data_IF_012863054101
#
_entry.id   IF_012863054101
#
_cell.length_a   1.000
_cell.length_b   1.000
_cell.length_c   1.000
_cell.angle_alpha   90.00
_cell.angle_beta   90.00
_cell.angle_gamma   90.00
#
_symmetry.space_group_name_H-M   'P 1'
#
loop_
_entity.id
_entity.type
_entity.pdbx_description
1 polymer ?
#
# COMPACT_ATOMS: atom_id res chain seq x y z
N UNK A 1 -33.32 7.64 22.31
CA UNK A 1 -33.19 8.72 20.79
C UNK A 1 -31.42 9.02 20.50
N UNK A 2 -30.81 8.98 19.41
CA UNK A 2 -30.25 9.00 18.87
C UNK A 2 -28.63 9.62 19.87
N UNK A 3 -29.04 10.95 19.88
CA UNK A 3 -27.92 11.48 21.09
C UNK A 3 -27.35 10.97 21.93
N UNK A 4 -28.32 10.46 22.73
CA UNK A 4 -28.58 9.90 23.93
C UNK A 4 -27.24 8.58 24.09
N UNK A 5 -27.56 7.83 22.90
CA UNK A 5 -27.02 6.40 22.24
C UNK A 5 -25.62 6.95 22.14
N UNK A 6 -25.35 7.75 21.42
CA UNK A 6 -24.01 8.59 21.21
C UNK A 6 -22.97 8.86 22.51
N UNK A 7 -23.82 9.76 23.39
CA UNK A 7 -23.46 9.85 24.74
C UNK A 7 -22.73 8.57 25.23
N UNK A 8 -23.92 7.64 25.41
CA UNK A 8 -23.25 6.50 25.85
C UNK A 8 -22.39 5.42 25.87
N UNK A 9 -22.28 5.27 24.50
CA UNK A 9 -20.97 4.86 23.74
C UNK A 9 -19.99 4.85 24.32
N UNK A 10 -18.98 3.65 24.63
CA UNK A 10 -17.84 3.32 25.57
C UNK A 10 -16.69 4.03 24.00
N UNK A 11 -16.13 5.12 24.72
CA UNK A 11 -15.09 5.90 23.95
C UNK A 11 -13.83 5.53 24.22
N UNK A 12 -12.44 5.16 23.63
CA UNK A 12 -11.13 5.08 23.94
C UNK A 12 -10.36 6.24 24.74
N UNK A 13 -9.93 5.78 26.26
CA UNK A 13 -9.51 6.37 26.50
C UNK A 13 -8.00 6.59 26.50
N UNK A 14 -7.50 5.39 25.84
CA UNK A 14 -6.11 5.10 25.52
C UNK A 14 -6.14 4.86 24.63
N UNK A 15 -5.16 5.01 23.87
CA UNK A 15 -4.05 5.33 22.82
C UNK A 15 -2.89 5.08 22.51
N UNK A 16 -2.40 3.61 22.21
CA UNK A 16 -0.99 3.55 22.15
C UNK A 16 -0.63 2.67 20.45
N UNK A 17 0.63 3.53 20.45
CA UNK A 17 1.18 3.36 19.06
C UNK A 17 2.84 2.49 19.67
N UNK A 18 2.72 1.16 18.95
CA UNK A 18 4.06 0.85 19.33
C UNK A 18 4.83 0.49 17.73
N UNK A 19 5.87 1.78 17.62
CA UNK A 19 6.15 1.11 16.25
C UNK A 19 7.42 0.58 16.27
N UNK A 20 7.32 -0.52 15.06
CA UNK A 20 8.42 -1.56 14.89
C UNK A 20 8.79 -1.86 13.24
N UNK A 21 9.93 -2.34 13.05
CA UNK A 21 10.35 -2.90 11.64
C UNK A 21 10.99 -1.34 11.18
N UNK A 22 11.56 -0.78 12.04
CA UNK A 22 12.35 0.86 11.42
C UNK A 22 11.34 1.69 10.73
N UNK A 23 10.02 1.83 11.44
CA UNK A 23 9.54 2.55 11.14
C UNK A 23 8.39 2.60 10.21
N UNK A 24 8.26 1.31 9.31
CA UNK A 24 7.41 0.44 8.65
C UNK A 24 6.03 -0.03 8.88
N UNK A 25 6.63 -0.52 10.43
CA UNK A 25 5.01 -1.13 10.82
C UNK A 25 4.70 -0.44 12.18
N UNK A 26 3.65 -0.61 12.30
CA UNK A 26 3.22 -0.06 14.07
C UNK A 26 1.93 -0.83 14.07
N UNK A 27 2.03 -0.83 15.15
CA UNK A 27 1.10 -1.95 16.20
C UNK A 27 -0.11 -0.57 16.80
N UNK A 28 -1.20 -0.50 16.37
CA UNK A 28 -1.89 0.55 16.99
C UNK A 28 -3.03 -0.06 18.59
N UNK A 29 -3.09 0.16 19.64
CA UNK A 29 -3.71 -0.65 20.13
C UNK A 29 -4.69 0.52 20.94
N UNK A 30 -6.26 0.80 20.96
CA UNK A 30 -6.92 1.58 21.21
C UNK A 30 -8.10 0.61 22.14
N UNK A 31 -8.31 1.41 23.19
CA UNK A 31 -9.43 0.82 24.52
C UNK A 31 -9.71 1.76 24.96
N UNK A 32 -10.79 1.70 25.62
CA UNK A 32 -11.50 0.55 25.73
C UNK A 32 -12.41 0.87 24.28
N UNK A 33 -13.21 0.34 23.74
CA UNK A 33 -13.90 0.35 22.26
C UNK A 33 -15.41 0.11 22.51
N UNK A 34 -16.71 0.31 22.03
CA UNK A 34 -17.87 -0.09 21.94
C UNK A 34 -18.02 -1.63 21.08
N UNK A 35 -18.31 -2.20 21.68
CA UNK A 35 -18.64 -4.15 20.65
C UNK A 35 -19.01 -3.98 19.13
N UNK A 36 -18.03 -4.72 18.64
CA UNK A 36 -18.21 -4.16 17.26
C UNK A 36 -17.64 -2.98 16.58
N UNK A 37 -16.70 -2.21 17.31
CA UNK A 37 -16.57 -0.81 17.29
C UNK A 37 -15.29 -1.39 16.27
N UNK A 38 -14.09 -2.18 17.28
CA UNK A 38 -12.87 -2.46 16.65
C UNK A 38 -12.58 -2.97 15.12
N UNK A 39 -13.94 -3.94 14.53
CA UNK A 39 -13.68 -4.36 13.27
C UNK A 39 -14.46 -3.57 12.33
N UNK A 40 -15.31 -2.40 12.60
CA UNK A 40 -15.72 -0.90 11.86
C UNK A 40 -14.29 -0.32 11.37
N UNK A 41 -13.75 0.04 12.36
CA UNK A 41 -12.53 1.29 12.47
C UNK A 41 -11.56 0.20 11.78
N UNK A 42 -10.78 -0.82 11.87
CA UNK A 42 -10.31 -1.73 11.57
C UNK A 42 -10.44 -1.85 10.00
N UNK A 43 -11.65 -2.26 9.19
CA UNK A 43 -11.89 -1.96 7.88
C UNK A 43 -12.16 -0.46 7.18
N UNK A 44 -12.62 0.51 7.92
CA UNK A 44 -12.72 1.52 7.11
C UNK A 44 -11.03 2.24 6.89
N UNK A 45 -10.25 2.02 7.88
CA UNK A 45 -8.98 2.16 8.17
C UNK A 45 -8.20 1.47 6.94
N UNK A 46 -8.59 0.36 6.92
CA UNK A 46 -7.85 -0.81 5.84
C UNK A 46 -8.10 0.04 4.15
N UNK A 47 -9.61 -0.04 4.07
CA UNK A 47 -10.16 0.56 2.83
C UNK A 47 -9.88 2.13 2.17
N UNK A 48 -9.39 3.11 3.68
CA UNK A 48 -8.72 3.91 3.31
C UNK A 48 -7.05 4.04 2.85
N UNK A 49 -6.42 3.25 3.35
CA UNK A 49 -4.70 2.94 3.68
C UNK A 49 -4.45 2.12 2.14
N UNK A 50 -5.56 1.39 1.25
CA UNK A 50 -5.66 0.70 0.24
C UNK A 50 -6.12 1.56 -1.22
N UNK A 51 -7.14 2.37 -0.69
CA UNK A 51 -7.66 3.54 -1.96
C UNK A 51 -7.34 4.97 -2.02
N UNK A 52 -6.37 5.49 -0.58
CA UNK A 52 -6.30 6.92 -1.13
C UNK A 52 -5.48 7.69 -0.52
N UNK A 53 -4.31 6.34 -0.34
CA UNK A 53 -2.83 6.96 -0.25
C UNK A 53 -2.42 6.88 -1.17
N UNK A 54 -1.14 8.32 -1.90
CA UNK A 54 -0.64 8.35 -2.87
C UNK A 54 0.57 7.34 -2.52
N UNK A 55 1.54 7.31 -3.76
CA UNK A 55 2.85 6.55 -3.40
C UNK A 55 3.07 6.70 -4.63
N UNK A 56 4.80 6.44 -4.80
CA UNK A 56 5.45 5.85 -6.00
C UNK A 56 5.37 4.68 -6.56
N UNK A 57 5.02 4.51 -7.99
CA UNK A 57 4.37 2.70 -8.90
C UNK A 57 5.39 3.17 -9.89
N UNK A 58 6.00 1.78 -10.87
CA UNK A 58 5.94 2.08 -11.96
C UNK A 58 4.41 2.01 -12.29
N UNK A 59 4.32 2.34 -13.53
CA UNK A 59 3.39 2.63 -14.38
C UNK A 59 3.71 2.27 -16.19
N UNK A 60 4.25 2.09 -16.45
CA UNK A 60 5.00 1.61 -17.58
C UNK A 60 6.06 1.45 -17.94
N UNK A 61 6.68 0.32 -18.85
CA UNK A 61 7.94 -0.20 -18.99
C UNK A 61 8.10 -0.12 -20.34
N UNK A 62 9.64 0.28 -20.82
CA UNK A 62 10.11 -0.24 -22.48
C UNK A 62 10.90 -1.12 -22.02
N UNK A 63 11.02 -2.30 -23.19
CA UNK A 63 12.30 -2.88 -22.92
C UNK A 63 12.79 -3.10 -24.56
N UNK A 64 14.19 -2.65 -24.43
CA UNK A 64 14.67 -2.62 -26.33
C UNK A 64 14.08 -4.09 -26.97
N UNK A 65 13.85 -3.91 -28.14
CA UNK A 65 13.44 -5.28 -29.09
C UNK A 65 12.21 -6.32 -28.45
N UNK A 66 11.27 -5.45 -27.59
CA UNK A 66 10.30 -6.34 -27.16
C UNK A 66 8.93 -5.42 -27.57
N UNK A 67 7.79 -5.80 -28.34
CA UNK A 67 6.70 -5.19 -28.66
C UNK A 67 5.57 -5.93 -27.69
N UNK A 68 5.77 -6.53 -27.09
CA UNK A 68 3.94 -6.89 -26.13
C UNK A 68 4.94 -7.65 -24.72
N UNK A 69 3.84 -7.93 -24.03
CA UNK A 69 4.19 -8.54 -23.06
C UNK A 69 4.18 -9.91 -22.86
N UNK A 70 4.29 -10.45 -23.71
CA UNK A 70 4.01 -12.36 -24.16
C UNK A 70 5.53 -12.25 -25.21
N UNK A 71 6.16 -11.21 -24.77
CA UNK A 71 7.60 -11.84 -26.31
C UNK A 71 8.55 -12.54 -25.14
N UNK A 72 9.59 -13.20 -25.21
CA UNK A 72 10.50 -13.76 -25.03
C UNK A 72 11.75 -13.03 -24.92
N UNK A 73 12.93 -12.73 -24.20
CA UNK A 73 14.07 -11.88 -24.37
C UNK A 73 14.77 -12.82 -24.47
N UNK A 74 15.79 -12.93 -26.08
CA UNK A 74 17.27 -14.14 -26.07
C UNK A 74 18.11 -13.95 -25.11
N UNK A 75 18.90 -14.51 -24.29
CA UNK A 75 19.79 -14.69 -23.30
C UNK A 75 19.37 -14.75 -22.06
N UNK A 76 17.49 -14.09 -21.86
CA UNK A 76 16.72 -13.74 -20.54
C UNK A 76 16.27 -14.98 -20.42
N UNK A 77 16.28 -15.59 -18.75
CA UNK A 77 15.52 -16.76 -18.21
C UNK A 77 14.07 -16.48 -18.51
N UNK A 78 13.85 -14.78 -17.69
CA UNK A 78 12.32 -14.51 -17.56
C UNK A 78 11.86 -14.55 -18.29
N UNK A 79 10.56 -14.92 -18.99
CA UNK A 79 9.67 -13.91 -19.85
C UNK A 79 9.48 -12.98 -19.26
N UNK A 80 8.62 -11.96 -20.66
CA UNK A 80 8.64 -10.45 -20.33
C UNK A 80 6.88 -10.54 -19.10
N UNK A 81 6.20 -11.15 -19.21
CA UNK A 81 5.26 -11.24 -18.27
C UNK A 81 5.94 -11.29 -16.95
N UNK A 82 6.85 -12.57 -16.47
CA UNK A 82 7.79 -12.19 -15.63
C UNK A 82 7.88 -11.53 -15.10
N UNK A 83 8.87 -10.39 -16.02
CA UNK A 83 9.71 -9.09 -15.63
C UNK A 83 8.38 -8.42 -15.29
N UNK A 84 7.34 -8.11 -15.42
CA UNK A 84 6.14 -7.24 -15.50
C UNK A 84 5.92 -7.73 -13.91
N UNK A 85 5.77 -8.71 -13.98
CA UNK A 85 5.02 -9.28 -12.30
C UNK A 85 5.80 -8.99 -11.48
N UNK A 86 7.65 -8.89 -11.64
CA UNK A 86 8.45 -8.56 -10.71
C UNK A 86 8.76 -6.70 -10.24
N UNK A 87 8.58 -5.96 -11.49
CA UNK A 87 8.51 -4.82 -11.34
C UNK A 87 7.43 -4.16 -10.92
N UNK A 88 6.15 -5.09 -10.67
CA UNK A 88 5.27 -4.94 -9.78
C UNK A 88 5.09 -4.55 -8.65
N UNK A 89 6.07 -5.45 -7.74
CA UNK A 89 6.42 -5.59 -6.61
C UNK A 89 7.83 -4.95 -6.24
N UNK A 90 8.11 -3.79 -6.88
CA UNK A 90 8.50 -3.13 -6.69
C UNK A 90 8.48 -1.96 -5.28
N UNK A 91 9.22 -1.55 -4.27
CA UNK A 91 8.87 -0.49 -3.57
C UNK A 91 9.82 1.29 -4.22
N UNK A 92 8.88 1.60 -4.84
CA UNK A 92 9.73 2.96 -5.48
C UNK A 92 9.51 4.19 -4.33
N UNK A 93 10.19 5.30 -4.65
CA UNK A 93 10.28 6.36 -3.78
C UNK A 93 10.50 7.55 -5.21
N UNK A 94 9.31 8.07 -5.07
CA UNK A 94 9.40 9.48 -5.71
C UNK A 94 9.51 10.82 -4.84
N UNK A 95 10.44 11.76 -5.07
CA UNK A 95 11.29 12.84 -4.88
C UNK A 95 10.45 14.51 -4.82
N UNK A 96 9.95 13.98 -6.53
CA UNK A 96 9.42 15.11 -7.47
C UNK A 96 8.02 14.93 -7.40
N UNK A 97 7.19 15.80 -8.02
CA UNK A 97 6.00 15.68 -8.68
C UNK A 97 6.41 15.57 -10.27
N UNK A 98 5.37 14.99 -10.66
CA UNK A 98 5.17 14.18 -12.15
C UNK A 98 5.71 13.06 -12.28
N UNK A 99 5.80 12.37 -13.60
CA UNK A 99 5.90 11.19 -14.04
C UNK A 99 7.47 11.15 -14.40
N UNK A 100 8.26 10.02 -13.83
CA UNK A 100 10.01 10.47 -13.83
C UNK A 100 10.11 8.92 -15.02
N UNK A 101 11.54 8.45 -15.43
CA UNK A 101 12.08 7.47 -16.00
C UNK A 101 13.06 7.49 -15.94
N UNK A 102 12.88 6.12 -15.10
CA UNK A 102 14.39 5.22 -14.50
C UNK A 102 14.88 4.40 -16.33
N UNK A 103 16.24 4.53 -15.49
CA UNK A 103 16.62 3.66 -17.19
C UNK A 103 17.49 2.12 -15.96
N UNK A 104 17.74 0.85 -16.65
CA UNK A 104 17.91 -0.36 -16.32
C UNK A 104 19.23 -0.47 -17.64
N UNK A 105 20.12 -0.96 -17.34
CA UNK A 105 21.12 -1.53 -18.31
C UNK A 105 21.29 -2.59 -17.48
N UNK A 106 21.40 -3.66 -18.54
CA UNK A 106 21.68 -5.07 -17.99
C UNK A 106 22.52 -5.75 -18.47
#
# INVERSE_FOLDING_TARGET
>A
MIQKNWQELIKPTNLEIVPSDGGNKAKIVVEPLERGFGLTLGNALRRILLSSLQGGAVTAIKIDGVLHEFSVIPGVREDVTDIVLNIKGLAVAVHSEGQKTMYLKA
#
